data_IF_139748494963
#
_entry.id   IF_139748494963
#
_cell.length_a   1.000
_cell.length_b   1.000
_cell.length_c   1.000
_cell.angle_alpha   90.00
_cell.angle_beta   90.00
_cell.angle_gamma   90.00
#
_symmetry.space_group_name_H-M   'P 1'
#
loop_
_entity.id
_entity.type
_entity.pdbx_description
1 polymer ?
#
# COMPACT_ATOMS: atom_id res chain seq x y z
N UNK A 1 66.16 -8.44 14.68
CA UNK A 1 65.20 -7.97 14.34
C UNK A 1 64.85 -7.99 13.21
N UNK A 2 64.07 -9.51 12.27
CA UNK A 2 63.45 -9.05 11.12
C UNK A 2 62.19 -9.09 11.21
N UNK A 3 62.50 -7.70 10.08
CA UNK A 3 60.86 -7.27 9.73
C UNK A 3 60.19 -8.02 8.63
N UNK A 4 58.60 -7.95 8.54
CA UNK A 4 57.17 -7.46 7.63
C UNK A 4 57.67 -9.05 6.92
N UNK A 5 56.01 -9.79 6.94
CA UNK A 5 55.19 -9.57 6.00
C UNK A 5 53.74 -9.89 6.49
N UNK A 6 52.92 -8.47 6.33
CA UNK A 6 51.57 -8.46 6.45
C UNK A 6 51.02 -8.33 4.96
N UNK A 7 50.17 -9.41 4.49
CA UNK A 7 49.79 -9.36 3.38
C UNK A 7 48.14 -9.41 4.04
N UNK A 8 47.03 -8.00 3.73
CA UNK A 8 46.15 -7.81 3.70
C UNK A 8 45.56 -8.11 2.20
N UNK A 9 44.90 -9.40 2.10
CA UNK A 9 43.91 -8.98 1.07
C UNK A 9 42.35 -8.60 1.32
N UNK A 10 42.29 -7.14 1.29
CA UNK A 10 41.06 -6.70 1.39
C UNK A 10 40.60 -7.03 -0.14
N UNK A 11 40.01 -7.64 -0.53
CA UNK A 11 39.45 -8.35 -1.78
C UNK A 11 37.71 -7.26 -1.40
N UNK A 12 37.72 -5.81 -2.03
CA UNK A 12 36.26 -5.32 -2.24
C UNK A 12 35.69 -6.05 -2.79
N UNK A 13 34.61 -6.82 -2.42
CA UNK A 13 33.58 -7.13 -3.41
C UNK A 13 32.98 -5.73 -4.13
N UNK A 14 32.91 -5.10 -5.38
CA UNK A 14 31.74 -4.41 -6.34
C UNK A 14 30.42 -4.42 -5.39
N UNK A 15 30.09 -2.85 -5.34
CA UNK A 15 28.82 -2.11 -5.17
C UNK A 15 28.33 -2.94 -7.21
N UNK A 16 27.25 -3.57 -7.01
CA UNK A 16 26.57 -3.63 -8.07
C UNK A 16 25.52 -2.84 -7.98
N UNK A 17 24.99 -2.67 -9.16
CA UNK A 17 24.18 -1.82 -9.69
C UNK A 17 22.71 -2.05 -10.34
N UNK A 18 21.76 -2.36 -9.81
CA UNK A 18 20.36 -2.32 -9.75
C UNK A 18 19.46 -1.83 -8.99
N UNK A 19 18.12 -2.80 -8.23
CA UNK A 19 17.68 -2.46 -7.00
C UNK A 19 19.14 -3.41 -5.62
N UNK A 20 19.95 -4.41 -6.44
CA UNK A 20 21.05 -4.26 -6.72
C UNK A 20 21.90 -3.65 -6.16
N UNK A 21 21.65 -1.72 -6.73
CA UNK A 21 22.36 -0.56 -6.75
C UNK A 21 22.58 0.13 -5.71
N UNK A 22 21.09 -0.01 -4.77
CA UNK A 22 21.12 0.60 -3.60
C UNK A 22 22.01 -0.08 -2.37
N UNK A 23 23.27 0.32 -2.37
CA UNK A 23 23.49 -0.10 -1.09
C UNK A 23 22.83 -0.66 0.30
N UNK A 24 22.90 -1.36 1.14
CA UNK A 24 21.94 -1.97 2.42
C UNK A 24 21.90 -0.73 3.27
N UNK A 25 20.39 -0.30 3.31
CA UNK A 25 20.08 1.32 4.41
C UNK A 25 18.75 1.56 4.00
N UNK A 26 18.32 2.44 4.79
CA UNK A 26 16.93 2.85 4.84
C UNK A 26 17.11 3.76 4.08
N UNK A 27 15.90 4.42 3.08
CA UNK A 27 15.70 5.08 2.14
C UNK A 27 14.02 6.02 2.12
N UNK A 28 14.21 6.55 1.54
CA UNK A 28 12.74 7.12 1.49
C UNK A 28 12.57 7.55 -0.07
N UNK A 29 11.33 6.98 -0.48
CA UNK A 29 11.00 7.09 -2.02
C UNK A 29 9.52 7.46 -2.54
N UNK A 30 9.54 8.08 -3.51
CA UNK A 30 8.46 8.45 -4.35
C UNK A 30 7.63 7.23 -4.95
N UNK A 31 6.72 7.32 -5.38
CA UNK A 31 5.46 6.58 -6.06
C UNK A 31 4.46 6.71 -6.33
N UNK A 32 4.07 5.99 -7.63
CA UNK A 32 2.75 6.15 -7.90
C UNK A 32 1.78 4.97 -7.95
N UNK A 33 0.38 4.95 -8.02
CA UNK A 33 -0.37 3.78 -7.93
C UNK A 33 -0.97 4.34 -8.82
N UNK A 34 -0.25 3.23 -9.97
CA UNK A 34 -1.30 3.19 -11.51
C UNK A 34 -2.45 2.12 -11.69
N UNK A 35 -3.41 2.61 -12.42
CA UNK A 35 -4.21 1.13 -13.11
C UNK A 35 -3.57 -0.19 -13.40
N UNK A 36 -4.13 -0.83 -13.60
CA UNK A 36 -3.73 -2.61 -13.53
C UNK A 36 -3.36 -2.55 -15.20
N UNK A 37 -4.58 -1.72 -16.11
CA UNK A 37 -4.57 -2.55 -17.52
C UNK A 37 -3.13 -1.10 -18.16
N UNK A 38 -3.28 -0.02 -17.60
CA UNK A 38 -2.64 1.04 -18.15
C UNK A 38 -1.54 1.98 -16.98
N UNK A 39 -0.94 2.57 -17.86
CA UNK A 39 -0.25 3.72 -16.99
C UNK A 39 -1.00 4.88 -16.53
N UNK A 40 -1.94 5.44 -16.25
CA UNK A 40 -2.55 6.05 -15.83
C UNK A 40 -2.83 6.03 -14.26
N UNK A 41 -2.72 6.91 -13.73
CA UNK A 41 -3.11 7.06 -12.25
C UNK A 41 -4.15 6.46 -11.61
N UNK A 42 -3.92 6.01 -10.89
CA UNK A 42 -5.58 5.44 -10.18
C UNK A 42 -6.12 5.87 -8.88
N UNK A 43 -7.12 6.28 -8.91
CA UNK A 43 -7.66 6.78 -7.68
C UNK A 43 -7.35 6.23 -5.95
N UNK A 44 -6.98 5.07 -6.49
CA UNK A 44 -6.08 4.61 -4.97
C UNK A 44 -4.97 5.59 -4.74
N UNK A 45 -4.22 6.13 -5.57
CA UNK A 45 -2.85 6.85 -5.05
C UNK A 45 -3.48 7.50 -4.23
N UNK A 46 -4.42 8.25 -4.02
CA UNK A 46 -4.62 9.58 -3.11
C UNK A 46 -4.64 8.76 -1.82
N UNK A 47 -4.86 7.54 -1.45
CA UNK A 47 -5.43 7.19 -0.06
C UNK A 47 -4.03 6.16 0.27
N UNK A 48 -2.83 6.47 -0.61
CA UNK A 48 -1.55 6.19 0.09
C UNK A 48 -0.78 7.37 0.33
N UNK A 49 0.00 7.46 1.24
CA UNK A 49 0.80 8.47 1.66
C UNK A 49 2.09 8.52 0.97
N UNK A 50 2.96 9.96 0.61
CA UNK A 50 4.29 9.41 0.31
C UNK A 50 4.93 10.49 1.08
N UNK A 51 6.46 10.05 1.16
CA UNK A 51 7.08 9.08 0.29
C UNK A 51 7.03 7.83 0.88
N UNK A 52 7.43 6.53 0.40
CA UNK A 52 7.56 5.33 1.27
C UNK A 52 8.89 5.23 1.77
N UNK A 53 8.44 4.28 2.99
CA UNK A 53 9.82 3.92 3.30
C UNK A 53 10.70 2.67 3.04
N UNK A 54 11.54 2.51 2.63
CA UNK A 54 12.47 1.45 1.60
C UNK A 54 13.76 0.96 2.48
N UNK A 55 13.57 -0.09 2.79
CA UNK A 55 15.09 -0.71 3.65
C UNK A 55 15.52 -2.18 2.48
N UNK A 56 16.82 -1.24 2.16
CA UNK A 56 17.69 -2.76 1.34
C UNK A 56 18.63 -3.46 2.46
N UNK A 57 18.67 -4.52 2.57
CA UNK A 57 18.95 -5.82 3.25
C UNK A 57 19.71 -6.65 2.16
N UNK A 58 21.27 -6.95 2.46
CA UNK A 58 21.77 -8.26 1.08
C UNK A 58 20.70 -8.30 0.19
N UNK A 59 20.35 -6.77 -0.81
CA UNK A 59 20.13 -7.20 -2.11
C UNK A 59 18.25 -7.10 -2.09
N UNK A 60 17.75 -7.36 -0.64
CA UNK A 60 16.19 -7.39 -0.87
C UNK A 60 15.61 -6.10 -0.23
N UNK A 61 14.28 -5.70 -0.98
CA UNK A 61 13.58 -4.54 -0.25
C UNK A 61 12.80 -5.20 0.54
N UNK A 62 12.80 -4.23 1.22
CA UNK A 62 10.76 -4.39 2.34
C UNK A 62 11.00 -2.61 2.27
N UNK A 63 9.13 -2.78 1.65
CA UNK A 63 8.55 -1.48 1.96
C UNK A 63 7.84 -1.48 2.98
N UNK A 64 7.51 -0.10 3.26
CA UNK A 64 6.80 -0.02 4.12
C UNK A 64 6.10 1.59 3.87
N UNK A 65 4.85 1.32 3.76
CA UNK A 65 3.65 2.62 2.92
C UNK A 65 2.70 2.86 4.18
N UNK A 66 2.09 3.91 4.51
CA UNK A 66 0.71 4.52 5.34
C UNK A 66 -0.17 4.83 4.27
N UNK A 67 -1.24 3.63 4.67
CA UNK A 67 -2.65 4.09 3.97
C UNK A 67 -3.78 5.04 4.87
N UNK A 68 -3.71 6.01 4.50
CA UNK A 68 -5.48 6.72 5.19
C UNK A 68 -6.37 6.43 4.55
N UNK A 69 -7.33 7.06 5.37
CA UNK A 69 -9.17 6.22 5.57
C UNK A 69 -8.64 4.64 5.55
N UNK A 70 -7.69 4.22 6.56
CA UNK A 70 -7.50 2.86 6.74
C UNK A 70 -8.67 1.79 6.44
N UNK A 71 -10.00 2.59 7.31
CA UNK A 71 -11.37 1.52 7.28
C UNK A 71 -11.81 1.26 5.93
N UNK A 72 -11.52 2.03 4.46
CA UNK A 72 -12.09 1.83 3.41
C UNK A 72 -11.75 0.28 2.69
N UNK A 73 -9.87 0.60 3.04
CA UNK A 73 -8.87 -0.84 2.36
C UNK A 73 -8.98 -2.08 3.47
N UNK A 74 -10.08 -3.00 3.30
CA UNK A 74 -10.37 -3.89 3.90
C UNK A 74 -8.99 -5.51 3.73
N UNK A 75 -8.71 -4.83 2.72
CA UNK A 75 -7.57 -6.36 2.12
C UNK A 75 -6.17 -5.68 1.49
N UNK A 76 -5.14 -5.52 1.57
CA UNK A 76 -4.29 -5.62 0.53
C UNK A 76 -2.93 -6.54 0.56
N UNK A 77 -3.22 -7.06 -0.64
CA UNK A 77 -2.41 -7.81 -1.01
C UNK A 77 -0.97 -7.60 -1.96
N UNK A 78 -0.13 -8.06 -1.82
CA UNK A 78 1.17 -8.11 -2.69
C UNK A 78 1.50 -9.55 -3.80
N UNK A 79 2.35 -9.43 -4.59
CA UNK A 79 3.29 -10.05 -5.25
C UNK A 79 4.10 -11.22 -3.53
N UNK A 80 3.85 -12.54 -3.31
CA UNK A 80 5.01 -13.54 -2.47
C UNK A 80 5.60 -14.25 -3.14
N UNK A 81 6.65 -15.15 -2.70
CA UNK A 81 7.34 -16.00 -3.24
C UNK A 81 6.58 -17.09 -3.86
N UNK A 82 6.64 -17.75 -5.45
CA UNK A 82 6.12 -18.30 -6.39
C UNK A 82 5.01 -17.76 -6.86
N UNK A 83 4.76 -16.60 -6.85
CA UNK A 83 4.04 -16.06 -8.13
C UNK A 83 2.03 -15.82 -7.32
N UNK A 84 2.00 -16.34 -5.81
CA UNK A 84 0.94 -16.46 -5.07
C UNK A 84 0.80 -14.89 -4.40
N UNK A 85 -0.35 -14.43 -4.19
CA UNK A 85 -0.91 -12.85 -3.97
C UNK A 85 -0.80 -13.05 -2.19
N UNK A 86 0.11 -12.25 -1.47
CA UNK A 86 0.25 -12.54 -0.10
C UNK A 86 -0.59 -11.50 1.01
N UNK A 87 -0.91 -11.31 1.72
CA UNK A 87 -1.57 -10.07 2.97
C UNK A 87 -0.25 -9.35 3.41
N UNK A 88 -0.37 -7.78 3.03
CA UNK A 88 0.96 -7.29 4.00
C UNK A 88 1.01 -7.42 5.61
N UNK A 89 1.76 -7.13 5.79
CA UNK A 89 2.01 -7.18 7.41
C UNK A 89 1.72 -5.79 8.00
N UNK A 90 0.75 -5.59 9.13
CA UNK A 90 -0.11 -4.37 9.23
C UNK A 90 1.71 -4.19 10.85
N UNK A 91 2.13 -3.01 10.51
CA UNK A 91 3.29 -2.86 11.59
C UNK A 91 2.87 -1.66 12.77
N UNK A 92 1.74 -0.96 12.36
CA UNK A 92 1.43 -0.08 12.78
C UNK A 92 -0.28 0.63 12.83
N UNK A 93 -1.04 0.57 13.69
CA UNK A 93 -2.26 1.15 13.28
C UNK A 93 -2.97 2.64 14.18
N UNK A 94 -3.58 3.77 13.68
CA UNK A 94 -4.09 4.76 14.24
C UNK A 94 -5.31 5.23 13.96
N UNK A 95 -6.19 4.69 14.93
CA UNK A 95 -7.43 4.49 14.82
C UNK A 95 -8.28 6.06 14.85
N UNK A 96 -7.64 7.16 15.52
CA UNK A 96 -8.14 8.25 16.07
C UNK A 96 -7.42 9.30 14.28
N UNK A 97 -6.51 8.83 13.98
CA UNK A 97 -6.56 9.62 12.21
C UNK A 97 -7.06 8.96 11.15
N UNK A 98 -7.28 7.55 11.29
CA UNK A 98 -7.74 5.86 10.19
C UNK A 98 -6.75 6.13 9.55
N UNK A 99 -5.26 5.65 10.30
CA UNK A 99 -4.51 5.63 9.57
C UNK A 99 -3.42 4.23 9.73
N UNK A 100 -3.19 3.66 8.62
CA UNK A 100 -2.21 2.40 9.06
C UNK A 100 -0.52 2.25 8.78
N UNK A 101 0.13 1.47 8.94
CA UNK A 101 1.52 1.32 8.51
C UNK A 101 1.71 -0.01 8.16
N UNK A 102 1.52 -0.62 6.70
CA UNK A 102 2.31 -2.06 6.42
C UNK A 102 3.06 -1.86 5.81
N UNK A 103 3.76 -2.94 5.71
CA UNK A 103 5.26 -3.44 5.42
C UNK A 103 5.03 -4.80 4.50
N UNK A 104 5.99 -4.82 3.67
CA UNK A 104 5.72 -6.13 2.95
C UNK A 104 7.33 -6.45 1.88
N UNK A 105 7.77 -7.16 1.29
CA UNK A 105 8.92 -7.48 0.69
C UNK A 105 8.32 -7.84 -1.08
N UNK A 106 8.90 -6.64 -2.44
CA UNK A 106 8.46 -6.40 -3.57
C UNK A 106 10.01 -6.19 -4.29
N UNK A 107 9.98 -6.61 -5.43
CA UNK A 107 10.72 -5.68 -6.40
C UNK A 107 10.69 -4.73 -6.54
N UNK A 108 10.77 -3.95 -6.18
CA UNK A 108 11.29 -2.18 -5.88
C UNK A 108 11.77 -1.54 -8.05
N UNK A 109 12.26 -2.55 -8.62
CA UNK A 109 12.92 -1.85 -10.08
C UNK A 109 11.71 -2.36 -10.62
N UNK A 110 10.60 -2.98 -10.64
CA UNK A 110 9.74 -3.24 -11.52
C UNK A 110 7.81 -2.62 -11.12
N UNK A 111 6.78 -2.25 -11.46
CA UNK A 111 5.72 -2.54 -11.20
C UNK A 111 5.15 -3.65 -10.31
N UNK A 112 4.93 -3.61 -9.18
CA UNK A 112 4.14 -4.24 -8.31
C UNK A 112 3.04 -3.99 -8.57
N UNK A 113 2.80 -5.21 -9.04
CA UNK A 113 1.13 -5.40 -9.59
C UNK A 113 0.41 -5.59 -7.71
N UNK A 114 -0.63 -5.35 -7.55
CA UNK A 114 -1.03 -5.50 -5.95
C UNK A 114 -2.82 -5.49 -6.28
N UNK A 115 -3.17 -6.51 -5.12
CA UNK A 115 -4.79 -7.02 -5.09
C UNK A 115 -5.23 -6.15 -4.00
N UNK A 116 -6.62 -5.26 -3.77
CA UNK A 116 -6.80 -4.16 -2.89
C UNK A 116 -8.84 -4.75 -2.85
N UNK A 117 -8.87 -4.60 -1.46
CA UNK A 117 -10.52 -4.81 -1.56
C UNK A 117 -11.13 -3.38 -0.55
N UNK A 118 -11.78 -2.83 -1.18
CA UNK A 118 -12.29 -1.45 -0.50
C UNK A 118 -13.52 -2.12 -0.45
N UNK A 119 -14.34 -1.35 1.24
CA UNK A 119 -15.48 -1.34 1.30
C UNK A 119 -15.93 -0.21 2.43
N UNK A 120 -16.91 0.59 1.78
CA UNK A 120 -17.59 1.37 2.21
C UNK A 120 -18.76 0.81 2.93
N UNK A 121 -19.36 0.67 3.99
CA UNK A 121 -20.93 0.47 4.35
C UNK A 121 -22.05 1.79 4.21
N UNK A 122 -21.34 2.67 4.34
CA UNK A 122 -22.22 4.03 4.31
C UNK A 122 -22.66 4.42 2.63
N UNK A 123 -22.08 3.64 2.13
CA UNK A 123 -22.82 3.80 0.74
C UNK A 123 -22.78 2.44 -0.42
N UNK A 124 -22.49 1.36 0.82
CA UNK A 124 -22.93 -0.01 -0.11
C UNK A 124 -22.01 -0.51 -1.10
N UNK A 125 -20.70 0.56 -1.04
CA UNK A 125 -19.61 0.06 -2.20
C UNK A 125 -18.48 -1.32 -1.38
N UNK A 126 -18.68 -1.96 -2.62
CA UNK A 126 -17.66 -3.22 -2.17
C UNK A 126 -17.01 -3.69 -3.44
N UNK A 127 -15.65 -3.58 -3.60
CA UNK A 127 -15.11 -3.69 -4.89
C UNK A 127 -13.81 -3.94 -4.66
N UNK A 128 -13.06 -5.15 -6.18
CA UNK A 128 -12.00 -5.97 -5.84
C UNK A 128 -11.48 -4.87 -6.81
N UNK A 129 -9.68 -4.51 -6.32
CA UNK A 129 -9.17 -3.39 -7.54
C UNK A 129 -7.59 -4.54 -7.40
N UNK A 130 -7.27 -4.93 -8.89
CA UNK A 130 -5.69 -4.76 -9.14
C UNK A 130 -5.14 -3.17 -9.57
N UNK A 131 -4.19 -2.82 -8.71
CA UNK A 131 -3.20 -1.39 -8.81
C UNK A 131 -1.58 -2.28 -8.87
N UNK A 132 -0.92 -0.97 -9.53
CA UNK A 132 0.39 -0.87 -9.51
C UNK A 132 0.87 -0.31 -8.91
N UNK A 133 1.95 -0.70 -7.82
CA UNK A 133 3.37 0.21 -7.33
C UNK A 133 4.11 0.47 -8.37
N UNK A 134 4.26 1.78 -8.64
CA UNK A 134 5.48 1.48 -9.51
C UNK A 134 6.41 3.25 -8.89
N UNK A 135 7.58 2.74 -8.17
CA UNK A 135 8.47 3.24 -7.75
C UNK A 135 9.43 4.55 -8.97
N UNK A 136 9.55 5.48 -8.09
CA UNK A 136 10.29 6.61 -9.09
C UNK A 136 11.71 6.43 -8.88
N UNK A 137 12.69 5.65 -9.54
CA UNK A 137 14.14 5.61 -9.68
C UNK A 137 14.89 6.49 -8.79
N UNK A 138 14.58 7.44 -9.36
CA UNK A 138 15.80 9.47 -9.04
C UNK A 138 15.11 9.77 -8.32
N UNK A 139 14.38 9.44 -7.27
CA UNK A 139 13.54 10.12 -5.50
C UNK A 139 14.26 9.26 -4.88
N UNK A 140 14.69 8.54 -4.97
CA UNK A 140 15.35 7.34 -3.42
C UNK A 140 16.13 8.39 -3.32
N UNK A 141 16.40 8.49 -1.53
CA UNK A 141 17.04 9.48 -0.83
C UNK A 141 17.51 8.43 0.93
N UNK A 142 18.87 8.24 0.79
CA UNK A 142 18.98 7.64 1.93
C UNK A 142 18.90 8.63 3.18
N UNK A 143 18.22 7.86 3.99
CA UNK A 143 17.79 8.13 5.61
C UNK A 143 18.69 8.00 6.72
N UNK A 144 19.18 6.56 6.28
CA UNK A 144 20.44 5.66 7.08
C UNK A 144 20.72 4.38 6.36
N UNK A 145 22.07 4.70 6.15
CA UNK A 145 22.92 3.84 5.59
C UNK A 145 23.20 2.26 6.78
N UNK A 146 23.39 1.57 6.25
CA UNK A 146 23.44 -0.29 6.90
C UNK A 146 24.78 0.48 8.02
N UNK A 147 24.48 -0.07 9.12
CA UNK A 147 25.43 -0.27 10.11
C UNK A 147 26.62 -0.76 10.22
N UNK A 148 27.71 -0.70 9.75
CA UNK A 148 28.60 -2.02 9.79
C UNK A 148 27.82 -3.10 10.86
N UNK A 149 28.09 -4.44 10.48
CA UNK A 149 27.75 -5.38 11.44
C UNK A 149 28.67 -5.32 12.59
N UNK A 150 27.87 -5.12 13.94
CA UNK A 150 29.14 -5.12 14.69
C UNK A 150 28.88 -6.30 15.40
N UNK A 151 30.52 -7.22 14.87
CA UNK A 151 30.42 -8.34 15.73
C UNK A 151 30.31 -8.12 17.38
N UNK A 152 29.51 -9.05 17.72
CA UNK A 152 29.25 -9.18 19.13
C UNK A 152 30.16 -9.99 19.92
N UNK A 153 30.58 -8.77 20.99
CA UNK A 153 31.26 -8.49 22.24
C UNK A 153 30.39 -8.61 23.27
N UNK A 154 30.35 -9.88 23.87
CA UNK A 154 29.29 -9.91 24.95
C UNK A 154 29.80 -9.48 26.26
N UNK A 155 29.35 -8.59 26.91
CA UNK A 155 28.77 -8.40 28.47
C UNK A 155 29.64 -7.82 29.09
N UNK A 156 28.82 -7.17 30.78
CA UNK A 156 27.81 -7.23 31.46
C UNK A 156 27.13 -5.45 31.75
N UNK A 157 25.95 -5.94 31.81
CA UNK A 157 25.24 -4.97 32.86
C UNK A 157 25.69 -4.77 34.26
N UNK A 158 25.71 -3.28 34.25
CA UNK A 158 25.20 -2.97 35.82
C UNK A 158 24.31 -1.81 35.88
N UNK A 159 22.88 -2.39 36.37
CA UNK A 159 21.86 -1.55 36.87
C UNK A 159 22.04 -0.51 37.58
N UNK A 160 21.69 1.05 38.07
CA UNK A 160 21.43 1.85 38.80
C UNK A 160 20.37 2.35 38.56
N UNK A 161 19.22 2.15 39.10
CA UNK A 161 18.32 2.94 39.00
C UNK A 161 18.35 4.19 40.09
N UNK A 162 17.63 5.44 39.29
CA UNK A 162 16.71 6.05 40.33
C UNK A 162 15.17 6.86 39.55
N UNK A 163 14.44 6.79 40.62
CA UNK A 163 12.97 7.21 40.10
C UNK A 163 12.66 7.70 41.59
N UNK A 164 12.86 9.23 41.89
CA UNK A 164 11.26 9.50 42.56
C UNK A 164 10.53 10.55 41.65
N UNK A 165 9.33 10.16 41.30
CA UNK A 165 8.29 10.88 42.25
C UNK A 165 7.54 12.00 41.85
N UNK A 166 6.68 12.17 41.21
CA UNK A 166 5.12 12.93 41.45
C UNK A 166 4.30 14.36 41.85
N UNK A 167 3.93 15.35 41.44
CA UNK A 167 2.97 15.60 42.67
C UNK A 167 2.75 17.19 41.74
N UNK A 168 1.77 17.84 41.24
CA UNK A 168 0.22 17.81 41.66
C UNK A 168 -0.56 18.52 39.85
N UNK A 169 -1.50 18.24 39.89
CA UNK A 169 -2.48 18.79 39.23
C UNK A 169 -3.27 19.56 40.60
N UNK A 170 -4.33 20.30 39.92
CA UNK A 170 -5.21 20.53 39.55
C UNK A 170 -6.07 21.88 39.29
N UNK A 171 -6.97 21.86 37.93
CA UNK A 171 -8.04 22.33 37.65
C UNK A 171 -8.11 23.88 37.44
N UNK A 172 -8.16 23.91 35.85
CA UNK A 172 -9.84 24.54 36.15
C UNK A 172 -10.14 24.57 34.43
N UNK A 173 -11.75 23.93 34.64
CA UNK A 173 -12.18 23.93 32.91
C UNK A 173 -12.79 25.27 32.98
N UNK A 174 -13.49 26.12 32.25
CA UNK A 174 -15.09 26.33 32.13
C UNK A 174 -15.41 26.25 30.30
N UNK A 175 -16.42 25.71 29.84
CA UNK A 175 -16.57 25.69 28.69
C UNK A 175 -17.17 26.46 28.39
N UNK A 176 -17.45 26.59 26.89
CA UNK A 176 -18.21 27.47 26.42
C UNK A 176 -18.21 26.90 24.58
N UNK A 177 -19.87 25.97 24.65
CA UNK A 177 -20.65 26.50 23.13
C UNK A 177 -21.46 27.65 22.98
N UNK A 178 -21.99 27.78 22.19
CA UNK A 178 -22.88 27.48 21.16
C UNK A 178 -22.67 27.36 19.50
N UNK A 179 -22.68 26.36 18.99
CA UNK A 179 -23.98 26.49 18.08
C UNK A 179 -24.39 27.18 17.13
N UNK A 180 -24.76 26.40 15.79
CA UNK A 180 -26.01 26.55 14.84
C UNK A 180 -25.77 27.81 13.63
N UNK A 181 -25.71 28.17 12.73
CA UNK A 181 -26.01 27.28 11.12
C UNK A 181 -25.94 28.19 10.07
N UNK A 182 -25.63 27.46 8.61
CA UNK A 182 -26.42 27.15 7.73
C UNK A 182 -25.70 26.51 6.38
N UNK A 183 -26.83 26.09 5.33
CA UNK A 183 -26.09 25.48 4.31
C UNK A 183 -25.53 26.34 3.39
N UNK A 184 -24.55 25.63 2.38
CA UNK A 184 -24.12 26.04 0.97
C UNK A 184 -24.59 24.85 0.08
N UNK A 185 -25.74 25.55 -1.14
CA UNK A 185 -26.12 24.40 -1.72
C UNK A 185 -25.06 24.42 -3.01
N UNK A 186 -24.94 23.33 -3.92
CA UNK A 186 -24.09 22.97 -4.88
C UNK A 186 -25.21 22.29 -5.61
N UNK A 187 -25.92 23.15 -6.62
CA UNK A 187 -26.18 23.21 -7.86
C UNK A 187 -26.33 21.75 -9.12
N UNK A 188 -27.02 21.16 -9.81
CA UNK A 188 -27.45 20.26 -10.27
C UNK A 188 -26.66 20.73 -11.39
N UNK A 189 -26.13 20.25 -12.23
CA UNK A 189 -26.65 20.47 -14.06
C UNK A 189 -27.21 19.37 -14.45
N UNK A 190 -28.20 19.48 -14.93
CA UNK A 190 -28.66 18.65 -16.08
C UNK A 190 -27.77 17.67 -17.00
N UNK A 191 -28.18 16.51 -17.44
CA UNK A 191 -29.19 16.41 -18.22
C UNK A 191 -29.34 16.94 -19.90
N UNK A 192 -28.11 16.39 -20.86
CA UNK A 192 -28.31 16.54 -22.09
C UNK A 192 -27.37 15.40 -22.70
N UNK A 193 -28.33 14.11 -23.35
CA UNK A 193 -28.94 14.02 -24.95
C UNK A 193 -30.23 13.25 -24.51
N UNK A 194 -31.15 12.79 -25.24
CA UNK A 194 -31.79 13.63 -26.58
C UNK A 194 -32.20 12.41 -27.36
N UNK A 195 -33.29 12.32 -27.36
CA UNK A 195 -34.21 11.52 -28.78
C UNK A 195 -33.19 10.44 -29.34
N UNK A 196 -33.60 9.44 -30.24
CA UNK A 196 -35.47 9.08 -30.41
C UNK A 196 -36.00 7.76 -30.10
N UNK A 197 -36.66 6.82 -29.91
CA UNK A 197 -38.14 7.71 -31.19
C UNK A 197 -38.67 7.17 -32.15
N UNK A 198 -39.78 5.62 -31.58
CA UNK A 198 -40.34 5.09 -32.89
C UNK A 198 -39.55 4.04 -34.03
N UNK A 199 -40.55 3.33 -34.56
CA UNK A 199 -41.52 2.78 -33.63
C UNK A 199 -42.13 1.67 -35.60
N UNK A 200 -42.50 0.39 -35.66
CA UNK A 200 -43.55 -0.08 -36.68
C UNK A 200 -42.40 -1.34 -37.84
N UNK A 201 -43.34 -2.46 -37.68
CA UNK A 201 -43.48 -3.41 -39.24
C UNK A 201 -43.28 -4.47 -39.28
N UNK A 202 -43.37 -5.95 -38.97
CA UNK A 202 -44.04 -6.39 -39.60
C UNK A 202 -43.59 -7.10 -40.77
N UNK A 203 -42.83 -7.98 -40.98
CA UNK A 203 -44.05 -9.56 -41.09
C UNK A 203 -43.38 -10.79 -41.77
N UNK A 204 -43.84 -11.93 -41.63
CA UNK A 204 -43.75 -13.05 -42.17
C UNK A 204 -42.46 -14.09 -42.21
N UNK A 205 -42.41 -15.47 -42.64
CA UNK A 205 -43.23 -16.53 -42.02
C UNK A 205 -41.98 -17.58 -41.96
N UNK A 206 -42.98 -18.78 -41.51
CA UNK A 206 -42.53 -20.10 -41.75
C UNK A 206 -41.24 -20.71 -41.07
N UNK A 207 -40.76 -21.71 -41.25
CA UNK A 207 -41.04 -23.51 -40.29
C UNK A 207 -40.55 -23.98 -39.65
N UNK A 208 -41.41 -25.22 -38.55
CA UNK A 208 -40.70 -26.46 -38.90
C UNK A 208 -39.87 -26.58 -37.52
N UNK A 209 -39.90 -27.52 -36.38
CA UNK A 209 -39.28 -28.37 -35.81
C UNK A 209 -39.63 -28.85 -34.28
N UNK A 210 -40.58 -29.27 -34.60
CA UNK A 210 -40.94 -31.30 -33.34
C UNK A 210 -40.75 -31.25 -32.29
N UNK A 211 -41.85 -31.17 -31.51
CA UNK A 211 -41.53 -32.17 -29.89
C UNK A 211 -42.08 -33.68 -30.40
N UNK A 212 -41.26 -34.42 -29.48
CA UNK A 212 -42.12 -34.76 -28.86
C UNK A 212 -41.99 -35.56 -27.30
N UNK A 213 -42.72 -35.35 -26.03
CA UNK A 213 -43.55 -36.00 -25.07
C UNK A 213 -42.58 -37.50 -25.51
N UNK A 214 -42.21 -38.53 -24.30
CA UNK A 214 -43.00 -38.65 -23.12
C UNK A 214 -43.65 -40.25 -23.53
N UNK A 215 -42.88 -40.79 -22.30
CA UNK A 215 -43.46 -42.37 -22.38
C UNK A 215 -41.84 -42.81 -21.32
N UNK A 216 -41.81 -43.01 -20.08
CA UNK A 216 -42.70 -44.11 -19.32
C UNK A 216 -41.94 -45.82 -19.19
N UNK A 217 -42.04 -45.90 -18.19
CA UNK A 217 -41.94 -47.17 -17.16
C UNK A 217 -41.34 -48.73 -17.91
N UNK A 218 -40.68 -48.42 -16.46
CA UNK A 218 -39.93 -49.93 -16.20
C UNK A 218 -39.12 -50.03 -14.71
#
# INVERSE_FOLDING_TARGET
>A
MLAALWITLLAWPASMMAAGDLADGTYTANYLILKAENDSVSMANDYWEKPATVTIKDGKATVRVTINHSFWVTEFKVPGSGGSFVNTKVVSSNKKADTRLVEFSADITKPILSKIHVTVEEIDYDHDYTIRFVFEHDSFKLVKGAAPAQTAATKPSTAATTKPTATAEPATVPAAKPTTTEPIATAEPAQSSGLTGSGAGSTEQSATGVKPAGGASA
#
